data_IF_932136119341
#
_entry.id   IF_932136119341
#
_cell.length_a   1.000
_cell.length_b   1.000
_cell.length_c   1.000
_cell.angle_alpha   90.00
_cell.angle_beta   90.00
_cell.angle_gamma   90.00
#
_symmetry.space_group_name_H-M   'P 1'
#
loop_
_entity.id
_entity.type
_entity.pdbx_description
1 polymer ?
#
# COMPACT_ATOMS: atom_id res chain seq x y z
N UNK A 1 -11.27 6.36 -2.75
CA UNK A 1 -10.14 5.93 -2.99
C UNK A 1 -9.71 4.59 -2.01
N UNK A 2 -8.92 3.38 -2.00
CA UNK A 2 -8.41 2.80 -1.33
C UNK A 2 -6.71 2.81 -1.09
N UNK A 3 -6.95 2.58 0.18
CA UNK A 3 -5.55 2.83 1.00
C UNK A 3 -5.17 1.50 1.97
N UNK A 4 -3.94 1.37 1.81
CA UNK A 4 -3.05 0.35 2.81
C UNK A 4 -2.81 0.75 3.90
N UNK A 5 -3.11 0.06 5.53
CA UNK A 5 -2.83 0.25 6.32
C UNK A 5 -1.50 0.05 6.28
N UNK A 6 -0.58 0.53 7.28
CA UNK A 6 1.26 0.76 6.73
C UNK A 6 1.29 0.00 8.30
N UNK A 7 0.76 -0.95 8.92
CA UNK A 7 1.10 -1.63 9.94
C UNK A 7 0.64 -3.58 9.82
N UNK A 8 -0.37 -3.41 8.86
CA UNK A 8 -1.49 -4.40 8.68
C UNK A 8 -1.22 -4.98 7.19
N UNK A 9 -1.23 -4.06 6.44
CA UNK A 9 -0.59 -3.99 5.11
C UNK A 9 -2.47 -4.55 4.44
N UNK A 10 -3.67 -4.28 5.23
CA UNK A 10 -4.63 -4.46 5.03
C UNK A 10 -5.23 -3.49 3.50
N UNK A 11 -6.20 -3.81 2.71
CA UNK A 11 -6.25 -2.30 1.96
C UNK A 11 -8.03 -2.35 2.59
N UNK A 12 -7.89 -0.88 2.74
CA UNK A 12 -9.19 -0.63 3.23
C UNK A 12 -10.13 0.72 2.51
N UNK A 13 -11.39 0.80 1.89
CA UNK A 13 -11.84 1.98 1.08
C UNK A 13 -12.23 2.90 1.63
N UNK A 14 -12.16 3.98 1.62
CA UNK A 14 -12.32 5.05 2.06
C UNK A 14 -13.39 6.04 0.89
N UNK A 15 -14.04 6.80 2.01
CA UNK A 15 -15.28 7.41 0.48
C UNK A 15 -14.50 8.74 1.32
N UNK A 16 -14.78 10.10 0.55
CA UNK A 16 -14.29 11.48 0.31
C UNK A 16 -13.90 11.92 1.68
N UNK A 17 -14.87 12.00 2.46
CA UNK A 17 -15.40 13.00 3.36
C UNK A 17 -14.54 12.06 4.27
N UNK A 18 -14.41 10.78 4.33
CA UNK A 18 -13.51 9.91 5.46
C UNK A 18 -12.50 9.78 5.25
N UNK A 19 -11.55 10.40 4.34
CA UNK A 19 -10.45 9.73 3.82
C UNK A 19 -9.24 10.57 4.94
N UNK A 20 -8.40 9.60 5.40
CA UNK A 20 -7.39 10.15 6.35
C UNK A 20 -6.18 10.83 5.62
N UNK A 21 -4.94 11.07 6.56
CA UNK A 21 -4.14 11.24 5.38
C UNK A 21 -3.57 10.48 5.63
N UNK A 22 -2.96 10.03 4.24
CA UNK A 22 -1.95 9.14 4.17
C UNK A 22 -1.03 9.58 3.17
N UNK A 23 0.11 8.93 3.07
CA UNK A 23 1.47 8.98 2.28
C UNK A 23 1.20 8.23 0.77
N UNK A 24 1.53 8.82 -0.29
CA UNK A 24 1.44 8.91 -1.59
C UNK A 24 2.91 8.11 -2.39
N UNK A 25 2.82 6.79 -3.01
CA UNK A 25 4.08 6.63 -3.53
C UNK A 25 3.28 6.51 -5.30
N UNK A 26 3.76 7.85 -5.72
CA UNK A 26 3.25 8.33 -7.11
C UNK A 26 4.12 7.04 -8.51
N UNK A 27 3.79 6.24 -9.10
CA UNK A 27 4.43 5.34 -9.53
C UNK A 27 6.11 5.39 -10.61
N UNK A 28 6.53 4.73 -9.93
CA UNK A 28 7.79 4.53 -10.60
C UNK A 28 7.59 2.74 -11.31
N UNK A 29 7.79 3.01 -12.87
CA UNK A 29 7.86 2.01 -13.83
C UNK A 29 8.77 0.91 -13.21
N UNK A 30 8.26 -0.55 -12.84
CA UNK A 30 9.20 -1.39 -13.26
C UNK A 30 8.58 -2.95 -13.39
N UNK A 31 9.64 -3.80 -14.11
CA UNK A 31 8.80 -5.12 -14.44
C UNK A 31 8.37 -5.84 -13.53
N UNK A 32 8.22 -6.12 -12.16
CA UNK A 32 7.55 -6.68 -11.28
C UNK A 32 6.51 -5.80 -10.43
N UNK A 33 5.62 -5.54 -11.45
CA UNK A 33 4.46 -4.86 -10.37
C UNK A 33 3.26 -5.80 -10.00
N UNK A 34 2.84 -5.42 -8.00
CA UNK A 34 1.99 -6.56 -7.62
C UNK A 34 0.46 -5.73 -7.76
N UNK A 35 0.04 -6.58 -8.78
CA UNK A 35 -1.38 -5.77 -8.82
C UNK A 35 -2.20 -5.60 -7.69
N UNK A 36 -3.42 -4.81 -7.99
CA UNK A 36 -4.40 -5.21 -6.84
C UNK A 36 -4.79 -6.40 -6.30
N UNK A 37 -5.27 -7.71 -7.38
CA UNK A 37 -5.61 -8.96 -7.21
C UNK A 37 -5.08 -9.73 -6.44
N UNK A 38 -3.24 -9.07 -6.17
CA UNK A 38 -2.69 -9.85 -5.49
C UNK A 38 -2.83 -9.78 -3.98
N UNK A 39 -3.26 -8.70 -3.82
CA UNK A 39 -3.60 -8.17 -2.10
C UNK A 39 -4.50 -9.14 -1.68
N UNK A 40 -5.60 -9.01 -2.63
CA UNK A 40 -7.31 -9.39 -1.86
C UNK A 40 -7.33 -10.89 -1.74
N UNK A 41 -6.77 -11.66 -1.33
CA UNK A 41 -7.09 -13.34 -0.74
C UNK A 41 -6.35 -13.44 0.31
N UNK A 42 -5.16 -12.48 0.74
CA UNK A 42 -4.43 -12.59 2.01
C UNK A 42 -2.97 -11.38 1.57
N UNK A 43 -2.81 -10.73 2.47
CA UNK A 43 -1.40 -9.79 2.61
C UNK A 43 -0.42 -10.64 2.60
N UNK A 44 -0.41 -11.63 3.00
CA UNK A 44 0.89 -12.89 3.64
C UNK A 44 1.59 -13.64 2.30
N UNK A 45 0.51 -13.54 1.26
CA UNK A 45 1.00 -13.86 0.08
C UNK A 45 1.17 -13.08 -1.21
N UNK A 46 0.91 -11.69 -0.62
CA UNK A 46 1.40 -11.01 -1.14
C UNK A 46 3.06 -10.51 -1.05
N UNK A 47 2.76 -10.35 0.33
CA UNK A 47 5.11 -10.14 1.13
C UNK A 47 5.69 -11.08 0.18
N UNK A 48 5.38 -12.17 -0.18
CA UNK A 48 6.47 -12.86 -0.67
C UNK A 48 6.77 -12.86 -2.51
N UNK A 49 6.06 -12.06 -2.71
CA UNK A 49 6.25 -11.19 -4.18
C UNK A 49 7.27 -10.28 -4.45
N UNK A 50 8.04 -10.10 -5.32
CA UNK A 50 9.12 -9.16 -5.50
C UNK A 50 8.70 -7.97 -5.70
N UNK A 51 7.81 -7.38 -6.07
CA UNK A 51 6.77 -6.34 -6.21
C UNK A 51 6.03 -5.83 -5.18
N UNK A 52 6.18 -6.54 -4.13
CA UNK A 52 5.39 -6.39 -2.26
C UNK A 52 6.67 -5.08 -2.01
N UNK A 53 8.08 -4.90 -2.84
CA UNK A 53 8.77 -4.17 -2.02
C UNK A 53 8.68 -2.51 -1.98
N UNK A 54 7.88 -1.97 -2.99
CA UNK A 54 7.58 -0.98 -3.12
C UNK A 54 6.75 -0.53 -2.31
N UNK A 55 5.79 -1.64 -1.58
CA UNK A 55 4.69 -1.37 -0.51
C UNK A 55 4.79 -1.42 0.52
N UNK A 56 5.76 -2.32 0.75
CA UNK A 56 6.73 -2.41 2.07
C UNK A 56 7.77 -1.46 2.70
N UNK A 57 8.12 -0.77 1.38
CA UNK A 57 9.54 0.28 2.03
C UNK A 57 8.41 1.83 2.01
N UNK A 58 7.22 1.57 1.43
CA UNK A 58 6.19 3.10 1.53
C UNK A 58 5.88 3.23 3.13
N UNK A 59 5.17 2.02 3.22
CA UNK A 59 4.55 1.95 4.47
C UNK A 59 5.58 1.82 5.71
N UNK A 60 6.33 1.49 5.54
CA UNK A 60 7.62 1.99 6.46
C UNK A 60 8.29 3.39 6.65
N UNK A 61 8.47 3.84 5.60
CA UNK A 61 8.67 5.69 5.18
C UNK A 61 7.43 6.38 5.95
N UNK A 62 6.33 5.84 5.89
CA UNK A 62 4.75 6.39 6.00
C UNK A 62 4.70 6.25 7.53
N UNK A 63 5.32 5.31 8.51
CA UNK A 63 4.99 5.05 9.55
C UNK A 63 6.26 5.94 9.97
N UNK A 64 7.37 6.03 9.51
CA UNK A 64 8.32 7.23 10.24
C UNK A 64 7.65 8.50 10.31
N UNK A 65 7.02 8.79 9.01
CA UNK A 65 6.80 10.28 8.80
C UNK A 65 5.20 10.19 9.76
N UNK A 66 4.70 9.67 10.33
CA UNK A 66 3.30 9.07 11.71
C UNK A 66 2.05 9.20 11.13
N UNK A 67 2.43 8.24 9.66
CA UNK A 67 1.03 8.20 8.61
C UNK A 67 0.64 6.46 9.00
N UNK A 68 -0.71 6.69 9.32
CA UNK A 68 -1.54 4.66 9.57
C UNK A 68 -1.44 4.74 7.91
N UNK A 69 -1.56 5.39 7.04
CA UNK A 69 -1.94 4.97 5.52
C UNK A 69 -1.36 5.23 4.47
N UNK A 70 -1.02 4.36 3.27
CA UNK A 70 -0.11 4.87 2.48
C UNK A 70 -1.31 4.14 1.40
N UNK A 71 -1.23 5.13 -0.02
CA UNK A 71 -1.43 4.93 -0.94
C UNK A 71 -0.33 4.60 -2.00
N UNK A 72 -0.47 3.06 -2.47
CA UNK A 72 0.77 3.17 -3.94
C UNK A 72 -0.05 3.10 -5.01
N UNK A 73 0.34 3.21 -6.24
CA UNK A 73 0.16 3.29 -7.82
C UNK A 73 0.49 1.52 -7.92
N UNK A 74 -0.13 0.42 -7.69
CA UNK A 74 0.54 -0.41 -8.07
C UNK A 74 0.32 -1.51 -9.21
#
# INVERSE_FOLDING_TARGET
MRLINTSTYELREFFEEQTPYYAILSHTWGDEEVGLRDMLPSPEAAKSKAGFTKIRLTCEQARQDGLDWAWVDT
#
